data_IF_314495041647
#
_entry.id   IF_314495041647
#
_cell.length_a   1.000
_cell.length_b   1.000
_cell.length_c   1.000
_cell.angle_alpha   90.00
_cell.angle_beta   90.00
_cell.angle_gamma   90.00
#
_symmetry.space_group_name_H-M   'P 1'
#
loop_
_entity.id
_entity.type
_entity.pdbx_description
1 polymer ?
#
# COMPACT_ATOMS: atom_id res chain seq x y z
N UNK A 1 44.24 20.63 44.57
CA UNK A 1 43.48 19.20 44.41
C UNK A 1 42.02 18.37 45.13
N UNK A 2 41.86 18.85 45.80
CA UNK A 2 40.36 18.51 46.14
C UNK A 2 39.24 18.95 45.76
N UNK A 3 39.77 20.13 44.66
CA UNK A 3 38.15 20.87 44.46
C UNK A 3 38.08 19.91 42.90
N UNK A 4 39.13 19.84 42.32
CA UNK A 4 38.89 18.97 41.04
C UNK A 4 38.57 17.66 40.92
N UNK A 5 38.67 16.65 42.22
CA UNK A 5 37.92 15.50 42.80
C UNK A 5 36.56 15.68 42.73
N UNK A 6 35.87 16.83 43.57
CA UNK A 6 34.51 16.84 43.59
C UNK A 6 33.95 16.98 42.34
N UNK A 7 34.66 17.89 41.45
CA UNK A 7 34.10 18.71 40.53
C UNK A 7 33.64 17.23 39.44
N UNK A 8 34.99 16.33 38.99
CA UNK A 8 34.78 15.44 38.54
C UNK A 8 34.10 13.71 38.97
N UNK A 9 33.43 13.86 40.01
CA UNK A 9 32.69 12.95 40.37
C UNK A 9 31.44 13.48 40.46
N UNK A 10 30.46 14.76 40.49
CA UNK A 10 29.48 15.34 40.17
C UNK A 10 29.41 15.26 38.45
N UNK A 11 30.27 15.53 38.06
CA UNK A 11 30.29 15.19 36.03
C UNK A 11 30.36 13.66 36.06
N UNK A 12 30.59 12.67 36.88
CA UNK A 12 30.65 11.35 36.45
C UNK A 12 29.08 11.27 36.97
N UNK A 13 28.54 11.03 37.67
CA UNK A 13 27.06 11.05 38.73
C UNK A 13 26.19 11.92 37.43
N UNK A 14 26.20 13.00 36.83
CA UNK A 14 25.73 13.44 35.64
C UNK A 14 25.62 12.47 34.38
N UNK A 15 26.51 11.77 34.58
CA UNK A 15 26.84 11.56 33.39
C UNK A 15 26.01 9.85 33.02
N UNK A 16 26.20 9.22 34.35
CA UNK A 16 25.48 8.05 34.70
C UNK A 16 24.15 8.43 35.16
N UNK A 17 23.32 9.56 35.76
CA UNK A 17 22.05 9.87 35.59
C UNK A 17 21.23 10.13 34.48
N UNK A 18 22.49 10.87 33.23
CA UNK A 18 21.71 10.98 32.28
C UNK A 18 21.62 10.02 31.01
N UNK A 19 22.96 8.94 31.15
CA UNK A 19 22.50 7.90 30.71
C UNK A 19 21.02 6.63 31.32
N UNK A 20 21.39 6.90 32.51
CA UNK A 20 19.96 5.74 32.58
C UNK A 20 18.71 7.13 32.62
N UNK A 21 18.48 8.11 32.42
CA UNK A 21 17.26 8.93 31.97
C UNK A 21 17.62 8.50 30.26
N UNK A 22 18.06 7.93 29.70
CA UNK A 22 17.98 7.80 27.77
C UNK A 22 17.33 6.43 27.93
N UNK A 23 17.88 5.18 28.98
CA UNK A 23 16.97 4.06 29.20
C UNK A 23 15.77 3.68 29.31
N UNK A 24 15.21 5.18 29.50
CA UNK A 24 13.90 5.05 30.04
C UNK A 24 12.95 5.68 28.10
N UNK A 25 13.77 5.01 27.44
CA UNK A 25 12.76 5.05 25.88
C UNK A 25 12.32 3.93 25.72
N UNK A 26 10.75 4.42 26.65
CA UNK A 26 9.91 3.09 26.69
C UNK A 26 9.46 2.52 25.46
N UNK A 27 9.62 1.30 25.08
CA UNK A 27 9.87 0.84 23.86
C UNK A 27 8.00 0.12 24.49
N UNK A 28 7.16 0.78 23.51
CA UNK A 28 6.08 0.56 23.80
C UNK A 28 5.49 -0.43 22.63
N UNK A 29 4.47 -1.30 23.05
CA UNK A 29 4.07 -2.39 22.15
C UNK A 29 3.64 -1.72 20.55
N UNK A 30 4.09 -2.18 19.65
CA UNK A 30 4.45 -1.91 18.30
C UNK A 30 3.38 -2.66 17.50
N UNK A 31 2.66 -2.71 17.05
CA UNK A 31 1.95 -3.26 15.94
C UNK A 31 2.21 -2.74 14.26
N UNK A 32 2.74 -3.93 13.42
CA UNK A 32 1.97 -3.75 12.41
C UNK A 32 1.16 -2.58 11.64
N UNK A 33 1.28 -1.68 10.71
CA UNK A 33 -0.30 -0.80 10.90
C UNK A 33 -1.41 -1.49 9.81
N UNK A 34 -1.29 -2.89 9.70
CA UNK A 34 -2.33 -3.33 9.90
C UNK A 34 -3.63 -4.13 10.38
N UNK A 35 -2.50 -3.88 11.83
CA UNK A 35 -3.37 -4.06 13.28
C UNK A 35 -4.01 -2.57 13.62
N UNK A 36 -5.03 -2.37 13.64
CA UNK A 36 -5.52 -0.89 14.23
C UNK A 36 -6.67 -1.29 14.46
N UNK A 37 -7.13 -0.14 14.93
CA UNK A 37 -9.04 -0.21 15.52
C UNK A 37 -9.42 -0.41 14.26
N UNK A 38 -10.95 -1.00 13.97
CA UNK A 38 -11.72 -1.19 12.93
C UNK A 38 -11.33 -2.19 12.50
N UNK A 39 -10.17 -2.96 12.47
CA UNK A 39 -9.89 -3.73 11.83
C UNK A 39 -10.98 -5.12 11.63
N UNK A 40 -10.86 -6.11 10.70
CA UNK A 40 -11.44 -7.38 10.46
C UNK A 40 -10.51 -8.24 10.46
N UNK A 41 -10.75 -9.65 11.50
CA UNK A 41 -9.69 -10.70 11.63
C UNK A 41 -10.54 -11.62 10.92
N UNK A 42 -9.46 -12.87 10.12
CA UNK A 42 -10.82 -13.86 9.54
C UNK A 42 -11.48 -14.76 10.64
N UNK A 43 -12.74 -15.66 10.54
CA UNK A 43 -13.40 -16.10 11.38
C UNK A 43 -12.67 -17.72 11.54
N UNK A 44 -13.23 -18.27 12.56
CA UNK A 44 -12.93 -19.41 12.94
C UNK A 44 -11.46 -20.29 12.16
N UNK A 45 -10.58 -19.16 12.41
CA UNK A 45 -9.06 -19.59 11.87
C UNK A 45 -8.16 -19.17 13.28
N UNK A 46 -6.88 -19.33 12.90
CA UNK A 46 -5.94 -18.66 13.75
C UNK A 46 -5.68 -17.42 13.21
N UNK A 47 -5.06 -16.27 13.97
CA UNK A 47 -4.53 -15.08 13.41
C UNK A 47 -3.16 -14.96 14.18
N UNK A 48 -2.16 -14.82 13.76
CA UNK A 48 -0.77 -14.59 13.79
C UNK A 48 -0.75 -12.92 14.44
N UNK A 49 -0.84 -12.53 15.27
CA UNK A 49 -0.38 -11.60 15.59
C UNK A 49 1.37 -11.28 15.92
N UNK A 50 1.83 -10.19 15.29
CA UNK A 50 3.26 -9.97 15.48
C UNK A 50 3.61 -8.26 15.69
N UNK A 51 4.57 -8.43 16.27
CA UNK A 51 5.65 -6.69 16.10
C UNK A 51 6.92 -6.52 17.13
N UNK A 52 6.91 -5.44 17.60
CA UNK A 52 7.89 -5.35 18.60
C UNK A 52 7.62 -4.85 19.84
N UNK A 53 8.39 -5.06 20.94
CA UNK A 53 7.90 -4.81 22.31
C UNK A 53 9.21 -4.70 22.92
N UNK A 54 9.31 -4.68 24.68
CA UNK A 54 10.64 -4.22 25.24
C UNK A 54 11.09 -5.32 25.08
N UNK A 55 12.26 -5.57 24.97
CA UNK A 55 13.37 -6.81 25.17
C UNK A 55 13.00 -8.02 26.12
N UNK A 56 13.02 -9.38 26.13
CA UNK A 56 12.51 -10.12 27.10
C UNK A 56 12.12 -10.31 27.80
N UNK A 57 10.69 -8.81 27.50
CA UNK A 57 9.56 -9.03 28.40
C UNK A 57 8.60 -10.31 28.04
N UNK A 58 7.83 -10.35 28.93
CA UNK A 58 6.49 -11.26 28.70
C UNK A 58 5.28 -10.51 27.72
N UNK A 59 4.78 -10.66 26.62
CA UNK A 59 3.29 -9.93 26.50
C UNK A 59 2.49 -10.92 25.86
N UNK A 60 1.58 -10.33 26.65
CA UNK A 60 0.28 -10.64 27.02
C UNK A 60 -1.09 -10.12 25.80
N UNK A 61 -1.68 -10.94 25.19
CA UNK A 61 -3.02 -10.65 24.68
C UNK A 61 -3.92 -11.39 24.81
N UNK A 62 -4.71 -10.07 25.44
CA UNK A 62 -6.18 -10.40 25.89
C UNK A 62 -7.49 -10.22 25.09
N UNK A 63 -8.15 -11.50 24.75
CA UNK A 63 -8.97 -11.15 23.41
C UNK A 63 -9.93 -10.86 24.28
N UNK A 64 -11.10 -10.10 23.49
CA UNK A 64 -12.63 -9.24 23.88
C UNK A 64 -13.39 -10.19 24.04
N UNK A 65 -13.17 -11.49 23.01
CA UNK A 65 -14.17 -12.40 22.78
C UNK A 65 -14.59 -13.37 23.77
N UNK A 66 -13.70 -13.91 24.15
CA UNK A 66 -13.64 -15.08 25.08
C UNK A 66 -13.04 -14.76 26.67
N UNK A 67 -12.32 -13.29 26.93
CA UNK A 67 -11.15 -12.82 27.77
C UNK A 67 -10.30 -13.82 28.03
N UNK A 68 -9.78 -14.78 27.22
CA UNK A 68 -8.29 -15.31 27.57
C UNK A 68 -7.46 -14.58 27.47
N UNK A 69 -5.89 -14.86 27.97
CA UNK A 69 -4.97 -14.39 28.04
C UNK A 69 -4.08 -15.13 27.00
N UNK A 70 -3.41 -14.90 25.93
CA UNK A 70 -2.41 -15.63 25.43
C UNK A 70 -1.29 -14.87 25.50
N UNK A 71 0.05 -15.71 25.99
CA UNK A 71 1.29 -15.18 26.17
C UNK A 71 2.68 -15.39 25.31
N UNK A 72 3.36 -14.80 25.06
CA UNK A 72 4.46 -15.08 24.48
C UNK A 72 5.84 -14.47 24.79
N UNK A 73 7.13 -14.75 24.28
CA UNK A 73 7.95 -13.80 25.09
C UNK A 73 8.70 -13.31 23.85
N UNK A 74 9.23 -11.90 24.39
CA UNK A 74 10.05 -11.34 23.03
C UNK A 74 11.26 -11.04 22.98
N UNK A 75 11.81 -11.66 21.81
CA UNK A 75 13.12 -12.06 21.94
C UNK A 75 14.10 -11.21 21.49
N UNK A 76 15.16 -11.77 21.75
CA UNK A 76 16.53 -10.66 22.03
C UNK A 76 16.14 -9.31 20.71
N UNK A 77 16.25 -9.39 19.77
CA UNK A 77 15.99 -8.36 19.13
C UNK A 77 14.63 -7.35 18.63
N UNK A 78 13.69 -7.61 19.66
CA UNK A 78 12.75 -6.86 20.19
C UNK A 78 11.42 -7.43 19.78
N UNK A 79 11.22 -8.56 18.63
CA UNK A 79 10.26 -9.13 18.10
C UNK A 79 9.80 -10.18 18.74
N UNK A 80 8.37 -10.38 18.58
CA UNK A 80 7.59 -11.15 18.94
C UNK A 80 6.16 -11.76 17.87
N UNK A 81 5.83 -12.90 18.49
CA UNK A 81 4.85 -13.58 17.57
C UNK A 81 4.05 -14.35 17.99
N UNK A 82 2.68 -14.54 17.59
CA UNK A 82 1.49 -15.44 18.59
C UNK A 82 0.75 -15.44 17.79
N UNK A 83 0.13 -16.57 18.01
CA UNK A 83 -1.30 -17.30 17.21
C UNK A 83 -2.62 -17.01 18.03
N UNK A 84 -3.62 -16.70 17.90
CA UNK A 84 -4.87 -16.23 18.57
C UNK A 84 -5.83 -17.17 17.75
N UNK A 85 -6.66 -18.23 18.45
CA UNK A 85 -7.82 -18.60 17.79
C UNK A 85 -8.97 -17.73 17.52
N UNK A 86 -9.57 -17.15 16.44
CA UNK A 86 -10.51 -16.51 16.29
C UNK A 86 -12.19 -17.23 16.23
N UNK A 87 -12.94 -16.96 16.99
CA UNK A 87 -14.34 -17.43 17.10
C UNK A 87 -15.17 -17.32 15.53
N UNK A 88 -16.25 -17.30 15.55
CA UNK A 88 -17.04 -17.29 14.34
C UNK A 88 -17.66 -16.02 13.97
N UNK A 89 -17.57 -15.34 13.10
CA UNK A 89 -18.23 -14.16 12.94
C UNK A 89 -19.04 -13.06 14.12
N UNK A 90 -18.27 -11.98 14.42
CA UNK A 90 -18.85 -11.27 15.61
C UNK A 90 -18.25 -9.78 15.81
N UNK A 91 -18.71 -9.05 16.45
CA UNK A 91 -17.98 -8.10 17.07
C UNK A 91 -19.37 -7.25 17.57
N UNK A 92 -18.74 -6.12 17.93
CA UNK A 92 -17.18 -5.49 17.55
C UNK A 92 -16.74 -5.96 19.21
N UNK A 93 -15.44 -6.08 19.20
CA UNK A 93 -14.88 -6.63 20.62
C UNK A 93 -13.09 -5.67 20.42
N UNK A 94 -12.82 -6.17 21.93
CA UNK A 94 -11.10 -5.35 22.07
C UNK A 94 -10.11 -6.07 22.17
N UNK A 95 -8.71 -5.92 21.67
CA UNK A 95 -7.89 -6.70 22.00
C UNK A 95 -6.75 -5.88 22.68
N UNK A 96 -6.77 -6.36 23.90
CA UNK A 96 -5.24 -5.98 24.78
C UNK A 96 -4.08 -6.41 24.57
N UNK A 97 -2.91 -5.43 24.53
CA UNK A 97 -1.79 -5.82 24.41
C UNK A 97 -1.02 -5.21 25.57
N UNK A 98 -0.22 -5.85 26.27
CA UNK A 98 0.30 -6.12 27.37
C UNK A 98 1.98 -6.30 27.44
N UNK A 99 3.00 -5.45 27.67
CA UNK A 99 4.74 -5.80 27.98
C UNK A 99 4.78 -5.23 29.70
N UNK A 100 3.82 -4.41 30.00
CA UNK A 100 3.89 -3.87 31.31
C UNK A 100 3.39 -2.76 30.84
N UNK A 101 2.73 -1.83 29.58
CA UNK A 101 2.08 -0.79 29.29
C UNK A 101 0.84 -1.55 28.45
N UNK A 102 -0.48 -0.97 28.25
CA UNK A 102 -1.75 -1.31 27.56
C UNK A 102 -1.83 -0.89 26.23
N UNK A 103 -1.81 -1.18 24.87
CA UNK A 103 -2.36 -1.00 24.07
C UNK A 103 -3.43 -2.15 24.12
N UNK A 104 -4.54 -1.15 23.42
CA UNK A 104 -5.77 -1.55 23.27
C UNK A 104 -5.95 -1.06 21.59
N UNK A 105 -6.79 -2.52 20.44
CA UNK A 105 -7.33 -2.29 19.57
C UNK A 105 -8.56 -2.40 20.01
N UNK A 106 -9.77 -1.31 19.44
CA UNK A 106 -11.29 -1.05 19.69
C UNK A 106 -11.69 -1.21 18.41
N UNK A 107 -12.68 -2.09 18.64
CA UNK A 107 -13.93 -1.97 17.92
C UNK A 107 -13.63 -2.71 16.77
N UNK A 108 -12.49 -3.82 16.78
CA UNK A 108 -12.77 -5.00 16.27
C UNK A 108 -13.07 -6.38 15.78
N UNK A 109 -13.75 -6.42 14.20
CA UNK A 109 -14.69 -7.63 13.98
C UNK A 109 -13.83 -8.78 13.56
N UNK A 110 -15.12 -10.05 13.80
CA UNK A 110 -14.26 -10.94 13.21
C UNK A 110 -15.27 -11.49 11.98
N UNK A 111 -14.68 -11.98 10.91
CA UNK A 111 -16.12 -11.76 9.59
C UNK A 111 -15.14 -12.48 8.74
N UNK A 112 -15.30 -12.43 7.27
CA UNK A 112 -14.36 -12.61 6.45
C UNK A 112 -13.46 -11.30 6.33
N UNK A 113 -11.96 -11.84 5.35
CA UNK A 113 -10.69 -10.88 5.24
C UNK A 113 -10.67 -11.15 4.03
N UNK A 114 -10.44 -10.55 2.73
CA UNK A 114 -9.90 -10.42 1.48
C UNK A 114 -9.04 -9.53 1.45
N UNK A 115 -8.34 -9.48 1.12
CA UNK A 115 -7.01 -9.10 0.06
C UNK A 115 -7.66 -9.23 -1.45
N UNK A 116 -7.49 -8.23 -1.61
CA UNK A 116 -7.72 -7.20 -3.06
C UNK A 116 -6.27 -6.80 -3.73
N UNK A 117 -6.14 -7.37 -5.04
CA UNK A 117 -4.69 -6.88 -5.49
C UNK A 117 -4.87 -7.03 -6.86
N UNK A 118 -4.41 -6.42 -7.57
CA UNK A 118 -4.08 -5.91 -9.32
C UNK A 118 -3.51 -5.13 -9.68
N UNK A 119 -4.13 -4.12 -10.68
CA UNK A 119 -3.28 -3.32 -11.32
C UNK A 119 -5.09 -2.41 -12.17
N UNK A 120 -5.25 -1.56 -13.19
CA UNK A 120 -6.01 -0.36 -13.35
C UNK A 120 -7.26 -1.20 -13.16
N UNK A 121 -8.28 -2.25 -13.19
CA UNK A 121 -8.98 -2.61 -12.96
C UNK A 121 -9.47 -2.63 -11.75
N UNK A 122 -8.25 -3.21 -11.26
CA UNK A 122 -8.79 -3.34 -9.65
C UNK A 122 -8.96 -2.63 -8.54
N UNK A 123 -7.49 -1.14 -9.69
CA UNK A 123 -7.52 -0.14 -8.34
C UNK A 123 -8.80 0.70 -8.79
N UNK A 124 -9.41 0.91 -9.59
CA UNK A 124 -10.49 1.84 -10.30
C UNK A 124 -11.76 2.46 -9.11
N UNK A 125 -11.34 3.65 -8.62
CA UNK A 125 -12.36 4.05 -7.64
C UNK A 125 -13.64 4.30 -7.47
N UNK A 126 -14.06 4.63 -6.96
CA UNK A 126 -15.96 4.38 -6.81
C UNK A 126 -16.15 6.46 -7.68
N UNK A 127 -15.17 6.94 -7.35
CA UNK A 127 -15.68 8.33 -7.68
C UNK A 127 -13.65 8.94 -7.48
N UNK A 128 -12.71 9.30 -8.29
CA UNK A 128 -10.93 9.61 -8.61
C UNK A 128 -11.13 10.12 -9.90
N UNK A 129 -9.93 9.06 -10.12
CA UNK A 129 -9.44 9.56 -11.49
C UNK A 129 -10.47 8.13 -12.83
N UNK A 130 -10.69 6.85 -12.43
CA UNK A 130 -12.28 6.62 -12.78
C UNK A 130 -13.62 6.63 -12.37
N UNK A 131 -14.98 6.60 -12.66
CA UNK A 131 -15.80 6.79 -11.91
C UNK A 131 -16.74 5.45 -11.94
N UNK A 132 -17.48 4.88 -11.39
CA UNK A 132 -18.86 4.68 -11.35
C UNK A 132 -19.98 5.10 -11.67
N UNK A 133 -21.28 4.56 -12.62
CA UNK A 133 -21.96 5.46 -13.43
C UNK A 133 -22.54 5.95 -12.23
N UNK A 134 -23.02 5.75 -11.39
CA UNK A 134 -24.21 6.10 -10.14
C UNK A 134 -23.09 6.52 -9.36
N UNK A 135 -21.85 7.17 -9.23
CA UNK A 135 -21.10 7.13 -8.36
C UNK A 135 -21.74 7.94 -6.90
N UNK A 136 -22.16 8.97 -7.60
CA UNK A 136 -22.83 10.13 -6.47
C UNK A 136 -24.00 9.61 -5.99
N UNK A 137 -25.11 8.57 -6.25
CA UNK A 137 -25.80 7.77 -5.25
C UNK A 137 -25.25 7.05 -4.17
N UNK A 138 -23.96 6.08 -5.25
CA UNK A 138 -23.11 5.04 -4.37
C UNK A 138 -22.55 5.69 -3.03
N UNK A 139 -22.42 6.63 -2.94
CA UNK A 139 -21.55 7.58 -1.97
C UNK A 139 -22.33 7.95 -1.14
N UNK A 140 -23.44 8.49 -1.74
CA UNK A 140 -24.98 9.03 -0.68
C UNK A 140 -25.40 7.90 -0.02
N UNK A 141 -25.23 6.84 -0.15
CA UNK A 141 -26.38 5.72 0.47
C UNK A 141 -25.19 5.10 0.83
N UNK A 142 -24.00 5.09 0.72
CA UNK A 142 -22.57 4.14 1.63
C UNK A 142 -23.09 4.21 3.37
N UNK A 143 -23.83 3.70 3.89
CA UNK A 143 -23.52 3.03 5.48
C UNK A 143 -23.29 1.72 5.51
N UNK A 144 -22.45 0.58 5.81
CA UNK A 144 -22.29 0.13 6.20
C UNK A 144 -21.22 -0.38 6.79
N UNK A 145 -21.60 -0.02 8.04
CA UNK A 145 -20.58 0.06 9.28
C UNK A 145 -20.27 -1.80 9.68
N UNK A 146 -20.60 -2.74 9.09
CA UNK A 146 -19.99 -4.03 9.33
C UNK A 146 -18.80 -4.70 8.23
N UNK A 147 -18.67 -3.07 6.97
CA UNK A 147 -17.60 -3.39 5.78
C UNK A 147 -16.24 -2.83 6.68
N UNK A 148 -15.18 -3.25 6.42
CA UNK A 148 -14.14 -2.66 6.68
C UNK A 148 -13.27 -2.06 5.79
N UNK A 149 -12.78 -1.06 5.50
CA UNK A 149 -11.88 -0.86 4.34
C UNK A 149 -10.41 -0.36 4.67
N UNK A 150 -9.49 -1.08 4.46
CA UNK A 150 -8.06 -0.85 4.29
C UNK A 150 -6.99 -0.81 2.94
N UNK A 151 -7.10 0.52 2.65
CA UNK A 151 -6.03 0.94 1.51
C UNK A 151 -5.02 1.05 1.91
N UNK A 152 -3.83 -0.04 1.03
CA UNK A 152 -2.47 0.60 1.15
C UNK A 152 -2.01 0.97 0.24
N UNK A 153 -0.74 1.76 1.28
CA UNK A 153 -0.03 3.05 0.23
C UNK A 153 0.88 2.38 -0.77
N UNK A 154 1.00 3.18 -1.95
CA UNK A 154 1.66 2.32 -3.07
C UNK A 154 3.16 2.47 -2.58
N UNK A 155 3.87 1.58 -2.50
CA UNK A 155 5.31 1.67 -2.54
C UNK A 155 5.49 0.21 -3.07
N UNK A 156 7.16 0.71 -3.73
CA UNK A 156 8.36 -0.28 -3.92
C UNK A 156 9.14 -0.78 -3.16
N UNK A 157 9.66 -2.09 -3.34
CA UNK A 157 10.45 -2.45 -3.02
C UNK A 157 10.84 -3.90 -3.69
N UNK A 158 12.29 -4.28 -3.16
CA UNK A 158 13.17 -5.22 -4.02
C UNK A 158 13.27 -6.41 -3.29
N UNK A 159 12.32 -6.35 -1.91
CA UNK A 159 12.19 -7.68 -0.90
C UNK A 159 11.19 -7.40 0.05
N UNK A 160 10.48 -8.84 -0.02
CA UNK A 160 9.30 -8.51 0.88
C UNK A 160 9.41 -7.52 1.93
N UNK A 161 8.68 -6.07 2.58
CA UNK A 161 8.60 -5.53 3.87
C UNK A 161 7.54 -6.07 4.76
N UNK A 162 8.39 -6.28 6.15
CA UNK A 162 7.61 -6.55 7.42
C UNK A 162 6.09 -5.53 7.71
N UNK A 163 6.08 -4.78 7.05
CA UNK A 163 4.94 -3.90 7.17
C UNK A 163 4.41 -3.26 6.40
N UNK A 164 3.29 -2.27 6.30
CA UNK A 164 2.98 -1.30 4.39
C UNK A 164 1.98 -0.24 5.63
N UNK A 165 1.93 1.01 4.78
CA UNK A 165 1.10 2.22 5.41
C UNK A 165 -0.03 1.94 4.47
N UNK A 166 -0.98 2.85 5.38
CA UNK A 166 -2.25 3.01 5.00
C UNK A 166 -2.38 4.24 4.63
N UNK A 167 -2.96 4.38 3.79
CA UNK A 167 -3.63 5.78 2.88
C UNK A 167 -4.62 6.30 3.96
N UNK A 168 -5.43 5.26 4.31
CA UNK A 168 -6.68 5.57 5.26
C UNK A 168 -6.24 5.92 6.84
N UNK A 169 -5.23 5.67 6.83
CA UNK A 169 -4.76 5.98 8.76
C UNK A 169 -5.01 5.13 9.19
N UNK A 170 -5.35 3.92 8.66
CA UNK A 170 -5.96 2.01 9.33
C UNK A 170 -6.94 1.95 8.72
N UNK A 171 -7.81 0.93 9.51
CA UNK A 171 -9.22 0.41 8.93
C UNK A 171 -9.80 1.67 9.23
N UNK A 172 -10.74 1.36 8.14
CA UNK A 172 -12.03 2.54 8.54
C UNK A 172 -13.28 1.41 8.04
N UNK A 173 -14.50 2.10 8.83
CA UNK A 173 -15.83 1.60 8.14
C UNK A 173 -15.89 2.61 6.92
N UNK A 174 -16.84 1.61 6.07
CA UNK A 174 -17.52 1.56 5.34
C UNK A 174 -18.77 2.68 4.96
N UNK A 175 -18.24 4.33 4.56
CA UNK A 175 -19.33 5.05 4.37
C UNK A 175 -19.19 5.74 3.39
N UNK A 176 -20.01 7.33 3.36
CA UNK A 176 -19.91 8.08 2.09
C UNK A 176 -18.34 8.76 2.01
N UNK A 177 -18.07 8.82 3.23
CA UNK A 177 -16.50 9.37 3.34
C UNK A 177 -15.22 8.38 2.88
N UNK A 178 -15.31 7.18 3.20
CA UNK A 178 -14.33 6.37 3.06
C UNK A 178 -14.00 5.97 1.79
N UNK A 179 -15.54 5.83 1.02
CA UNK A 179 -15.96 4.85 -0.58
C UNK A 179 -14.99 5.38 -2.02
N UNK A 180 -14.94 7.12 -1.97
CA UNK A 180 -15.10 7.54 -3.22
C UNK A 180 -13.33 7.14 -3.32
N UNK A 181 -12.71 7.44 -3.12
CA UNK A 181 -10.77 6.86 -3.40
C UNK A 181 -11.02 5.55 -3.66
N UNK A 182 -11.54 4.96 -2.81
CA UNK A 182 -11.77 3.04 -2.67
C UNK A 182 -11.85 2.76 -3.54
N UNK A 183 -11.08 1.24 -4.01
CA UNK A 183 -11.67 0.48 -5.11
C UNK A 183 -12.93 -0.17 -5.41
N UNK A 184 -13.76 0.15 -6.61
CA UNK A 184 -14.76 0.34 -6.83
C UNK A 184 -15.17 -1.42 -6.92
N UNK A 185 -14.14 -2.06 -7.36
CA UNK A 185 -14.28 -3.82 -7.41
C UNK A 185 -14.14 -4.15 -6.08
N UNK A 186 -13.43 -4.23 -5.16
CA UNK A 186 -13.09 -4.42 -3.67
C UNK A 186 -14.91 -3.75 -2.91
N UNK A 187 -15.14 -2.73 -3.26
CA UNK A 187 -16.38 -1.93 -2.36
C UNK A 187 -17.56 -2.97 -2.76
N UNK A 188 -17.87 -3.54 -3.85
CA UNK A 188 -18.98 -3.78 -4.38
C UNK A 188 -18.99 -5.29 -4.28
N UNK A 189 -17.52 -6.33 -3.96
CA UNK A 189 -17.36 -7.54 -3.89
C UNK A 189 -17.73 -7.77 -2.57
N UNK A 190 -17.31 -6.50 -1.26
CA UNK A 190 -17.36 -6.67 -0.11
C UNK A 190 -18.81 -6.43 0.35
N UNK A 191 -19.89 -5.13 -0.69
CA UNK A 191 -21.03 -5.51 -0.25
C UNK A 191 -21.81 -6.51 -0.69
N UNK A 192 -21.44 -7.43 -1.92
CA UNK A 192 -22.00 -8.22 -2.07
C UNK A 192 -21.80 -9.37 -1.67
N UNK A 193 -20.61 -10.14 -0.45
CA UNK A 193 -20.50 -10.86 0.35
C UNK A 193 -21.27 -10.36 1.43
N UNK A 194 -21.17 -9.60 1.92
CA UNK A 194 -21.89 -8.69 3.29
C UNK A 194 -23.24 -9.19 2.93
N UNK A 195 -24.32 -8.76 1.98
CA UNK A 195 -25.71 -9.38 1.86
C UNK A 195 -25.93 -10.36 2.09
N UNK A 196 -24.87 -11.15 1.29
CA UNK A 196 -25.02 -12.62 1.33
C UNK A 196 -24.83 -13.40 2.74
N UNK A 197 -23.63 -13.48 3.20
CA UNK A 197 -23.30 -13.81 4.30
C UNK A 197 -23.87 -13.27 5.38
N UNK A 198 -24.38 -11.94 5.68
CA UNK A 198 -24.58 -11.59 6.92
C UNK A 198 -23.55 -11.63 8.30
N UNK A 199 -22.23 -11.31 7.22
CA UNK A 199 -21.40 -11.82 8.52
C UNK A 199 -20.21 -10.07 8.16
N UNK A 200 -19.32 -9.34 9.51
CA UNK A 200 -18.50 -8.37 9.15
C UNK A 200 -17.42 -9.41 7.88
N UNK A 201 -16.97 -7.86 6.93
CA UNK A 201 -15.84 -8.25 5.96
C UNK A 201 -15.43 -7.15 6.29
N UNK A 202 -14.25 -7.49 6.30
CA UNK A 202 -13.06 -6.91 5.78
C UNK A 202 -11.84 -6.68 4.01
N UNK A 203 -11.98 -5.83 4.03
CA UNK A 203 -11.57 -5.47 2.33
C UNK A 203 -10.43 -4.91 2.66
N UNK A 204 -8.76 -5.64 2.41
CA UNK A 204 -7.79 -4.88 1.49
C UNK A 204 -7.42 -4.68 0.58
N UNK A 205 -7.42 -3.30 -0.15
CA UNK A 205 -6.95 -2.41 -1.24
C UNK A 205 -5.31 -2.62 -1.28
N UNK A 206 -4.84 -3.55 -1.83
CA UNK A 206 -3.80 -3.09 -2.36
C UNK A 206 -3.39 -3.72 -4.03
N UNK A 207 -3.44 -2.17 -4.64
CA UNK A 207 -3.61 -2.03 -5.87
C UNK A 207 -2.66 -1.15 -6.72
N UNK A 208 -2.22 -0.99 -8.23
CA UNK A 208 -1.27 -0.28 -8.85
C UNK A 208 -1.37 -0.37 -9.82
N UNK A 209 -2.22 0.43 -10.77
CA UNK A 209 -2.57 0.95 -12.06
C UNK A 209 -1.30 0.78 -12.89
N UNK A 210 -1.32 0.00 -13.96
CA UNK A 210 0.13 0.20 -14.73
C UNK A 210 0.59 -0.92 -14.70
N UNK A 211 0.97 -1.63 -13.45
CA UNK A 211 1.73 -2.69 -13.08
C UNK A 211 2.12 -3.93 -13.87
N UNK A 212 3.12 -4.08 -13.98
CA UNK A 212 3.22 -5.76 -14.95
C UNK A 212 2.49 -7.03 -14.23
N UNK A 213 2.01 -7.85 -14.11
CA UNK A 213 1.98 -9.10 -13.71
C UNK A 213 3.25 -9.49 -12.52
N UNK A 214 4.50 -9.04 -13.13
CA UNK A 214 5.34 -9.64 -12.35
C UNK A 214 5.61 -8.76 -11.21
N UNK A 215 5.56 -7.74 -11.31
CA UNK A 215 5.39 -7.10 -10.11
C UNK A 215 4.60 -7.15 -8.53
N UNK A 216 3.83 -8.37 -9.42
CA UNK A 216 2.74 -8.89 -8.28
C UNK A 216 3.50 -10.04 -7.70
N UNK A 217 4.16 -10.79 -8.63
CA UNK A 217 4.80 -12.69 -8.83
C UNK A 217 6.03 -12.26 -7.06
N UNK A 218 6.11 -13.30 -6.79
CA UNK A 218 7.45 -13.61 -5.60
C UNK A 218 8.69 -13.54 -6.53
N UNK A 219 9.57 -13.19 -6.10
CA UNK A 219 10.78 -13.52 -6.52
C UNK A 219 11.47 -15.23 -6.56
N UNK A 220 11.28 -16.11 -5.57
CA UNK A 220 11.11 -17.44 -5.90
C UNK A 220 10.02 -17.85 -6.78
N UNK A 221 8.87 -17.41 -7.37
CA UNK A 221 8.50 -17.73 -8.49
C UNK A 221 8.98 -17.39 -9.84
N UNK A 222 9.32 -16.00 -9.68
CA UNK A 222 10.25 -15.32 -11.14
C UNK A 222 11.16 -16.57 -11.55
N UNK A 223 11.91 -16.89 -10.69
CA UNK A 223 12.99 -16.98 -10.56
C UNK A 223 13.31 -18.64 -11.35
N UNK A 224 11.80 -19.20 -11.13
CA UNK A 224 11.60 -20.62 -12.27
C UNK A 224 11.16 -20.42 -13.08
N UNK A 225 10.97 -19.18 -13.73
CA UNK A 225 10.42 -18.85 -15.32
C UNK A 225 11.63 -18.42 -15.99
N UNK A 226 11.50 -19.43 -16.91
CA UNK A 226 13.20 -18.99 -17.78
C UNK A 226 13.11 -17.52 -18.23
N UNK A 227 12.11 -16.87 -18.79
CA UNK A 227 12.08 -15.21 -19.50
C UNK A 227 12.78 -14.47 -18.30
N UNK A 228 12.72 -14.90 -16.69
CA UNK A 228 12.68 -13.59 -16.04
C UNK A 228 13.98 -14.35 -15.51
N UNK A 229 15.25 -15.13 -15.34
CA UNK A 229 16.40 -15.41 -14.91
C UNK A 229 17.38 -14.66 -15.36
N UNK A 230 17.43 -13.84 -16.28
CA UNK A 230 18.61 -12.96 -16.68
C UNK A 230 18.29 -11.73 -16.08
N UNK A 231 16.97 -11.33 -16.16
CA UNK A 231 16.59 -10.33 -15.31
C UNK A 231 16.64 -10.37 -13.82
N UNK A 232 16.02 -11.07 -13.55
CA UNK A 232 16.84 -11.36 -12.11
C UNK A 232 18.20 -10.89 -11.80
N UNK A 233 18.46 -11.71 -12.33
CA UNK A 233 20.41 -12.15 -12.33
C UNK A 233 21.02 -10.18 -12.29
N UNK A 234 20.75 -9.52 -13.18
CA UNK A 234 20.77 -8.21 -13.10
C UNK A 234 20.14 -7.01 -12.03
N UNK A 235 18.55 -7.45 -11.59
CA UNK A 235 18.84 -7.25 -10.22
C UNK A 235 19.27 -7.27 -9.36
N UNK A 236 19.57 -8.78 -9.09
CA UNK A 236 20.43 -8.76 -7.71
C UNK A 236 22.16 -7.82 -7.91
N UNK A 237 22.46 -7.52 -8.57
CA UNK A 237 23.79 -6.92 -8.91
C UNK A 237 23.42 -5.07 -8.70
N UNK A 238 22.24 -4.64 -8.93
CA UNK A 238 21.69 -3.45 -8.46
C UNK A 238 22.42 -2.89 -7.23
N UNK A 239 22.88 -1.51 -6.73
CA UNK A 239 22.94 -0.98 -5.53
C UNK A 239 21.63 -0.46 -5.64
N UNK A 240 20.49 -0.95 -4.77
CA UNK A 240 19.19 -0.66 -4.45
C UNK A 240 19.00 0.73 -4.24
N UNK A 241 19.08 1.78 -4.26
CA UNK A 241 18.56 2.84 -3.85
C UNK A 241 17.52 3.66 -4.29
N UNK A 242 16.19 3.50 -3.91
CA UNK A 242 14.86 3.93 -4.35
C UNK A 242 14.94 5.24 -4.79
N UNK A 243 15.47 6.21 -4.15
CA UNK A 243 15.38 8.06 -4.18
C UNK A 243 16.46 8.13 -5.38
N UNK A 244 17.62 7.58 -5.60
CA UNK A 244 18.58 7.55 -6.80
C UNK A 244 17.74 7.09 -7.98
N UNK A 245 17.14 5.73 -8.17
CA UNK A 245 16.52 5.23 -8.95
C UNK A 245 15.57 5.96 -9.90
N UNK A 246 14.66 6.81 -8.66
CA UNK A 246 13.38 8.22 -9.01
C UNK A 246 13.60 9.29 -9.67
N UNK A 247 15.09 9.30 -8.97
CA UNK A 247 15.66 10.55 -9.40
C UNK A 247 16.38 10.07 -11.39
N UNK A 248 16.46 9.28 -11.35
CA UNK A 248 17.35 9.03 -12.44
C UNK A 248 16.11 8.69 -13.39
N UNK A 249 15.03 8.34 -13.35
CA UNK A 249 13.97 7.84 -14.14
C UNK A 249 13.37 9.46 -14.94
N UNK A 250 13.25 9.95 -13.88
CA UNK A 250 12.78 11.52 -13.82
C UNK A 250 13.51 12.32 -14.87
N UNK A 251 14.92 12.11 -14.78
CA UNK A 251 15.79 12.95 -15.41
C UNK A 251 15.65 12.57 -16.70
N UNK A 252 15.69 10.84 -17.29
CA UNK A 252 15.71 10.37 -18.42
C UNK A 252 14.51 10.58 -18.63
N UNK A 253 13.47 10.26 -18.06
CA UNK A 253 12.30 10.71 -18.60
C UNK A 253 11.99 12.48 -18.85
N UNK A 254 12.62 13.82 -18.66
CA UNK A 254 12.47 14.45 -19.03
C UNK A 254 13.31 15.00 -20.13
N UNK A 255 14.50 14.05 -20.42
CA UNK A 255 15.50 14.31 -21.76
C UNK A 255 14.66 14.25 -22.37
N UNK A 256 14.10 12.74 -22.77
CA UNK A 256 13.24 12.15 -23.26
C UNK A 256 11.82 12.95 -23.93
N UNK A 257 10.95 13.67 -22.86
CA UNK A 257 10.25 14.48 -23.51
C UNK A 257 10.56 15.78 -24.04
N UNK A 258 11.80 16.80 -23.50
CA UNK A 258 12.39 17.34 -24.31
C UNK A 258 12.93 17.23 -26.05
N UNK A 259 13.34 15.84 -26.36
CA UNK A 259 13.94 15.24 -27.58
C UNK A 259 12.48 15.65 -28.25
N UNK A 260 11.56 14.39 -27.47
CA UNK A 260 9.84 14.25 -28.03
C UNK A 260 9.40 15.55 -28.73
N UNK A 261 9.25 17.09 -27.91
CA UNK A 261 8.70 18.09 -27.97
C UNK A 261 9.82 18.78 -29.32
N UNK A 262 10.56 18.85 -29.62
CA UNK A 262 11.52 19.57 -30.53
C UNK A 262 11.60 18.97 -32.12
N UNK A 263 11.11 17.13 -31.98
CA UNK A 263 11.12 16.67 -33.36
C UNK A 263 9.53 16.00 -33.46
N UNK A 264 8.76 16.63 -32.78
CA UNK A 264 7.14 16.59 -33.30
C UNK A 264 7.06 17.99 -34.12
N UNK A 265 7.01 17.22 -35.54
CA UNK A 265 6.95 18.46 -36.69
C UNK A 265 5.53 19.86 -36.51
N UNK A 266 4.54 18.84 -35.68
CA UNK A 266 3.31 19.00 -35.94
C UNK A 266 2.89 20.48 -34.55
N UNK A 267 4.75 20.61 -33.97
CA UNK A 267 4.51 21.22 -32.76
C UNK A 267 5.50 23.15 -33.05
N UNK A 268 5.39 23.66 -32.77
CA UNK A 268 5.93 25.32 -32.98
C UNK A 268 5.80 25.85 -32.02
N UNK A 269 6.80 26.49 -31.55
CA UNK A 269 6.71 26.99 -29.95
C UNK A 269 5.41 26.65 -29.07
N UNK A 270 5.65 25.38 -28.64
CA UNK A 270 5.08 24.38 -27.52
C UNK A 270 3.33 24.51 -28.26
N UNK A 271 3.12 25.35 -29.35
CA UNK A 271 1.53 25.33 -30.12
C UNK A 271 1.80 24.58 -31.00
N UNK A 272 0.38 24.07 -31.25
CA UNK A 272 0.18 22.56 -32.06
C UNK A 272 -0.56 23.52 -33.69
N UNK A 273 0.56 22.96 -34.64
CA UNK A 273 0.56 24.05 -35.70
C UNK A 273 -0.17 22.91 -37.19
N UNK A 274 -0.47 21.85 -37.08
CA UNK A 274 -0.77 21.02 -37.77
C UNK A 274 -2.58 20.69 -37.05
N UNK A 275 -3.20 21.68 -36.54
CA UNK A 275 -4.61 21.97 -36.19
C UNK A 275 -5.10 23.23 -37.22
N UNK A 276 -4.17 23.72 -37.93
CA UNK A 276 -4.64 24.96 -38.46
C UNK A 276 -5.62 24.40 -39.63
N UNK A 277 -6.70 25.30 -40.20
CA UNK A 277 -7.63 25.09 -40.77
C UNK A 277 -7.26 24.72 -42.91
N UNK A 278 -6.35 25.55 -43.02
CA UNK A 278 -5.82 25.61 -44.03
C UNK A 278 -4.29 24.92 -44.11
N UNK A 279 -3.99 23.90 -43.22
CA UNK A 279 -2.91 23.02 -43.62
C UNK A 279 -2.75 22.39 -45.17
N UNK A 280 -1.41 22.46 -45.57
CA UNK A 280 -1.69 21.48 -46.97
C UNK A 280 -1.43 19.94 -46.44
N UNK A 281 -2.40 19.45 -47.18
CA UNK A 281 -2.48 17.90 -46.82
C UNK A 281 -1.69 16.87 -47.35
N UNK A 282 -0.84 17.29 -48.38
CA UNK A 282 -0.27 16.97 -49.28
C UNK A 282 1.21 15.67 -48.43
N UNK A 283 1.20 15.82 -47.47
CA UNK A 283 2.32 14.47 -46.85
C UNK A 283 1.10 13.86 -45.98
N UNK A 284 0.24 13.72 -46.15
CA UNK A 284 -1.13 13.02 -45.41
C UNK A 284 -1.30 12.12 -45.98
N UNK A 285 -1.73 10.58 -45.65
CA UNK A 285 -2.22 9.40 -46.04
C UNK A 285 -3.02 9.16 -45.13
N UNK A 286 -4.05 8.17 -46.07
CA UNK A 286 -5.32 7.82 -45.33
C UNK A 286 -5.31 6.58 -44.37
N UNK A 287 -5.89 6.31 -42.78
CA UNK A 287 -5.60 5.92 -41.80
C UNK A 287 -7.11 4.90 -41.63
N UNK A 288 -7.56 3.71 -41.57
CA UNK A 288 -8.95 3.35 -40.74
C UNK A 288 -8.60 3.34 -39.29
N UNK A 289 -9.71 4.16 -38.90
CA UNK A 289 -9.16 4.68 -37.14
C UNK A 289 -11.07 3.40 -36.90
N UNK A 290 -11.26 2.95 -35.87
CA UNK A 290 -10.01 2.74 -34.61
C UNK A 290 -9.11 1.61 -35.07
N UNK A 291 -7.87 1.48 -34.94
CA UNK A 291 -7.04 0.74 -35.43
C UNK A 291 -5.59 0.98 -34.62
N UNK A 292 -4.89 0.13 -34.96
CA UNK A 292 -3.02 0.20 -34.48
C UNK A 292 -2.50 0.70 -35.65
N UNK A 293 -1.99 2.07 -35.32
CA UNK A 293 -0.79 2.47 -36.61
C UNK A 293 0.05 1.30 -36.87
N UNK A 294 0.75 0.03 -36.22
CA UNK A 294 1.50 -0.64 -36.67
C UNK A 294 0.92 -1.20 -37.60
N UNK A 295 -0.55 -1.92 -37.50
CA UNK A 295 -1.20 -2.59 -38.55
C UNK A 295 -1.44 -1.49 -40.31
N UNK A 296 -1.31 -0.47 -39.89
CA UNK A 296 -1.15 0.51 -40.90
C UNK A 296 -0.50 0.59 -41.66
N UNK A 297 1.07 0.62 -41.53
CA UNK A 297 2.34 1.06 -42.23
C UNK A 297 3.48 1.21 -41.50
N UNK A 298 2.72 1.51 -39.96
CA UNK A 298 4.02 2.13 -38.98
C UNK A 298 4.43 1.32 -38.21
N UNK A 299 5.40 0.14 -38.56
CA UNK A 299 5.85 -0.96 -38.05
C UNK A 299 7.02 -0.10 -37.36
N UNK A 300 7.00 -0.55 -35.66
CA UNK A 300 7.58 -0.38 -34.92
C UNK A 300 8.36 1.17 -34.64
N UNK A 301 7.27 1.88 -34.65
CA UNK A 301 7.40 3.13 -35.12
C UNK A 301 6.67 3.96 -33.26
N UNK A 302 7.78 4.13 -32.47
CA UNK A 302 7.73 4.92 -30.89
C UNK A 302 7.57 6.31 -30.75
N UNK A 303 6.47 7.20 -31.11
CA UNK A 303 6.75 8.39 -31.17
C UNK A 303 4.62 8.98 -31.23
N UNK A 304 4.89 9.99 -31.98
CA UNK A 304 3.58 10.94 -32.07
C UNK A 304 2.53 10.22 -33.37
N UNK A 305 1.90 10.37 -33.71
CA UNK A 305 1.02 10.60 -35.09
C UNK A 305 -0.43 11.49 -34.72
N UNK A 306 -0.46 12.33 -35.51
CA UNK A 306 -1.05 13.65 -35.82
C UNK A 306 -2.16 12.72 -36.81
N UNK A 307 -3.42 12.60 -36.27
CA UNK A 307 -4.84 12.87 -37.14
C UNK A 307 -5.68 13.67 -37.09
N UNK A 308 -5.98 13.63 -38.40
CA UNK A 308 -6.82 14.82 -38.79
C UNK A 308 -8.48 14.23 -39.74
N UNK A 309 -9.57 14.80 -39.60
CA UNK A 309 -10.46 14.46 -39.59
C UNK A 309 -11.50 15.29 -40.27
N UNK A 310 -11.84 15.27 -41.77
CA UNK A 310 -12.19 16.24 -42.17
C UNK A 310 -13.56 15.91 -42.47
#
# INVERSE_FOLDING_TARGET
EQMNLVNMGNKILFLCVSLLAYVNSYAKVVLPAYFTDNMVLQQNTEVTFHGKAVLGKILKVTTGWNNEVYVTQVNKDGYWSLSVPTPAAGGPYTLTFTDGKKLQLKNVMVGEVWFCSGQSNMEMPVAGWGKVMNYEQEITEANYPSIRLFQVKKNTSVIPLSDMESTMGGWQECSSATIPEFSSLAYFYARSLWKELNVPVGVIDCTWGGTPAEAWTSYETLKQVLGFREELAKMEQLDFDPIRMEKAYNQERSEWQSLFSKEDKGMEEDKPCWIAPDLSEGQWWDMCLPDYWEKNGLKNFDGVVWFRRS
#
